data_IF_457721871422
#
_entry.id   IF_457721871422
#
_cell.length_a   1.000
_cell.length_b   1.000
_cell.length_c   1.000
_cell.angle_alpha   90.00
_cell.angle_beta   90.00
_cell.angle_gamma   90.00
#
_symmetry.space_group_name_H-M   'P 1'
#
loop_
_entity.id
_entity.type
_entity.pdbx_description
1 polymer ?
#
# COMPACT_ATOMS: atom_id res chain seq x y z
N UNK A 1 -24.12 44.95 -12.15
CA UNK A 1 -22.73 44.82 -12.44
C UNK A 1 -21.53 44.51 -11.46
N UNK A 2 -21.27 45.50 -10.48
CA UNK A 2 -20.65 45.47 -9.26
C UNK A 2 -21.20 44.17 -8.06
N UNK A 3 -22.68 44.15 -7.69
CA UNK A 3 -23.28 42.90 -7.31
C UNK A 3 -23.01 41.54 -7.97
N UNK A 4 -22.93 41.61 -9.56
CA UNK A 4 -22.98 40.26 -10.03
C UNK A 4 -21.02 39.75 -9.63
N UNK A 5 -20.12 40.62 -9.59
CA UNK A 5 -18.80 40.39 -9.54
C UNK A 5 -18.30 40.02 -8.57
N UNK A 6 -19.24 40.80 -6.89
CA UNK A 6 -18.93 40.04 -5.99
C UNK A 6 -19.38 38.60 -5.72
N UNK A 7 -20.72 38.19 -6.05
CA UNK A 7 -21.61 36.92 -6.07
C UNK A 7 -20.51 35.84 -6.64
N UNK A 8 -19.75 36.50 -8.09
CA UNK A 8 -18.72 35.20 -8.48
C UNK A 8 -17.74 35.22 -7.92
N UNK A 9 -17.10 36.08 -6.94
CA UNK A 9 -15.76 36.15 -6.35
C UNK A 9 -16.24 35.67 -5.02
N UNK A 10 -17.49 35.41 -4.36
CA UNK A 10 -17.82 34.78 -3.31
C UNK A 10 -18.17 33.26 -3.79
N UNK A 11 -18.83 33.24 -5.18
CA UNK A 11 -18.87 31.73 -5.67
C UNK A 11 -17.55 30.88 -5.66
N UNK A 12 -16.62 31.62 -6.24
CA UNK A 12 -14.72 31.22 -6.63
C UNK A 12 -14.50 31.10 -5.15
N UNK A 13 -14.59 31.50 -4.48
CA UNK A 13 -14.09 31.49 -2.65
C UNK A 13 -14.64 29.76 -2.01
N UNK A 14 -15.61 29.54 -2.35
CA UNK A 14 -16.07 28.84 -2.04
C UNK A 14 -15.88 27.21 -2.63
N UNK A 15 -15.69 27.05 -4.13
CA UNK A 15 -15.20 26.61 -4.80
C UNK A 15 -14.08 26.01 -4.59
N UNK A 16 -13.39 27.03 -4.21
CA UNK A 16 -11.38 26.81 -3.91
C UNK A 16 -11.94 25.77 -2.12
N UNK A 17 -12.45 26.45 -1.87
CA UNK A 17 -12.49 25.52 -0.29
C UNK A 17 -13.27 24.53 0.17
N UNK A 18 -14.41 23.80 -0.75
CA UNK A 18 -14.29 23.13 -0.88
C UNK A 18 -13.46 21.73 -1.64
N UNK A 19 -12.46 22.50 -2.71
CA UNK A 19 -11.31 21.45 -3.63
C UNK A 19 -10.49 21.57 -2.62
N UNK A 20 -10.25 22.62 -1.73
CA UNK A 20 -8.98 22.27 -0.71
C UNK A 20 -9.81 21.15 0.45
N UNK A 21 -10.60 21.43 0.98
CA UNK A 21 -11.40 20.46 1.76
C UNK A 21 -11.68 18.64 1.42
N UNK A 22 -11.72 18.61 0.09
CA UNK A 22 -11.81 17.44 -0.71
C UNK A 22 -10.63 17.02 -0.61
N UNK A 23 -9.25 17.95 -0.94
CA UNK A 23 -7.77 17.05 -1.29
C UNK A 23 -7.52 17.10 0.32
N UNK A 24 -7.89 17.85 1.33
CA UNK A 24 -7.42 17.07 2.33
C UNK A 24 -7.88 16.03 2.84
N UNK A 25 -9.48 15.67 2.64
CA UNK A 25 -10.39 14.61 3.01
C UNK A 25 -9.44 13.48 2.19
N UNK A 26 -9.12 13.46 0.86
CA UNK A 26 -8.73 12.60 0.76
C UNK A 26 -7.26 12.32 0.62
N UNK A 27 -6.26 12.93 1.38
CA UNK A 27 -4.97 12.70 2.17
C UNK A 27 -5.13 12.25 3.31
N UNK A 28 -6.36 12.40 3.72
CA UNK A 28 -6.55 11.96 5.54
C UNK A 28 -6.50 10.14 4.97
N UNK A 29 -7.45 9.90 3.86
CA UNK A 29 -7.86 8.50 3.41
C UNK A 29 -7.21 8.00 2.57
N UNK A 30 -5.68 8.18 2.39
CA UNK A 30 -4.75 7.55 2.47
C UNK A 30 -3.72 7.37 3.40
N UNK A 31 -4.06 7.31 4.35
CA UNK A 31 -3.46 6.97 5.71
C UNK A 31 -4.89 6.10 6.35
N UNK A 32 -5.17 4.99 6.42
CA UNK A 32 -6.17 4.33 7.19
C UNK A 32 -5.65 4.53 8.86
N UNK A 33 -6.61 5.18 9.55
CA UNK A 33 -5.74 4.86 11.24
C UNK A 33 -6.20 4.11 11.19
N UNK A 34 -7.12 2.83 10.98
CA UNK A 34 -7.16 1.53 11.67
C UNK A 34 -6.11 0.92 11.62
N UNK A 35 -5.44 0.72 10.17
CA UNK A 35 -4.50 0.23 9.83
C UNK A 35 -3.11 0.56 10.82
N UNK A 36 -2.97 2.00 10.71
CA UNK A 36 -1.33 2.70 11.93
C UNK A 36 -1.97 1.52 13.43
N UNK A 37 -2.86 1.80 14.01
CA UNK A 37 -3.45 0.94 15.16
C UNK A 37 -3.27 -0.19 15.55
N UNK A 38 -3.74 -1.11 13.92
CA UNK A 38 -3.60 -2.41 14.05
C UNK A 38 -2.02 -2.93 13.83
N UNK A 39 -1.33 -2.46 13.08
CA UNK A 39 -0.15 -2.66 13.07
C UNK A 39 0.92 -2.08 14.07
N UNK A 40 0.71 -1.15 14.69
CA UNK A 40 1.03 -0.69 16.22
C UNK A 40 0.99 -1.96 17.13
N UNK A 41 -0.73 -2.17 17.29
CA UNK A 41 -0.58 -3.48 18.32
C UNK A 41 -0.24 -4.34 17.78
N UNK A 42 0.30 -5.27 16.78
CA UNK A 42 0.90 -6.25 16.57
C UNK A 42 2.40 -5.87 16.94
N UNK A 43 3.13 -5.12 16.10
CA UNK A 43 4.28 -4.92 17.26
C UNK A 43 4.37 -4.64 17.79
N UNK A 44 3.39 -4.27 19.19
CA UNK A 44 3.72 -3.96 20.56
C UNK A 44 3.91 -5.67 21.37
N UNK A 45 3.00 -6.64 20.33
CA UNK A 45 2.54 -8.25 20.57
C UNK A 45 3.89 -8.71 20.50
N UNK A 46 4.62 -8.35 19.65
CA UNK A 46 5.81 -9.12 19.36
C UNK A 46 6.67 -8.61 20.35
N UNK A 47 6.88 -7.15 20.85
CA UNK A 47 7.63 -6.38 21.88
C UNK A 47 7.17 -7.35 23.16
N UNK A 48 6.20 -7.64 23.68
CA UNK A 48 6.23 -8.52 24.54
C UNK A 48 5.85 -9.55 24.84
N UNK A 49 6.30 -10.47 23.75
CA UNK A 49 6.91 -11.64 23.52
C UNK A 49 8.11 -11.82 23.54
N UNK A 50 8.60 -10.84 23.54
CA UNK A 50 10.68 -10.67 23.75
C UNK A 50 11.26 -11.07 22.17
N UNK A 51 10.04 -11.30 20.88
CA UNK A 51 10.96 -11.16 19.55
C UNK A 51 11.16 -9.85 18.89
N UNK A 52 12.44 -9.86 19.58
CA UNK A 52 13.41 -8.52 19.41
C UNK A 52 13.42 -8.03 18.08
N UNK A 53 13.59 -9.64 17.01
CA UNK A 53 14.31 -8.95 15.91
C UNK A 53 12.80 -8.96 14.97
N UNK A 54 11.97 -10.09 15.29
CA UNK A 54 10.91 -9.50 14.18
C UNK A 54 10.09 -7.91 14.73
N UNK A 55 10.11 -7.42 15.75
CA UNK A 55 9.34 -6.05 16.03
C UNK A 55 10.33 -5.38 15.31
N UNK A 56 11.60 -4.97 15.51
CA UNK A 56 12.58 -4.20 14.88
C UNK A 56 11.94 -4.27 12.97
N UNK A 57 12.32 -5.31 12.69
CA UNK A 57 12.07 -5.28 11.50
C UNK A 57 10.83 -4.91 10.92
N UNK A 58 9.72 -5.53 12.13
CA UNK A 58 8.52 -4.68 11.59
C UNK A 58 7.92 -3.50 11.52
N UNK A 59 8.72 -2.58 12.68
CA UNK A 59 8.76 -1.15 13.18
C UNK A 59 9.58 -0.29 11.66
N UNK A 60 10.36 -1.08 10.88
CA UNK A 60 11.51 -0.50 9.91
C UNK A 60 10.76 -0.82 8.61
N UNK A 61 9.40 -1.90 8.57
CA UNK A 61 8.98 -1.88 7.42
C UNK A 61 7.94 -1.27 7.49
N UNK A 62 7.26 -0.82 8.68
CA UNK A 62 6.00 0.30 8.97
C UNK A 62 7.00 1.91 8.83
N UNK A 63 7.88 2.06 8.77
CA UNK A 63 8.64 3.27 8.73
C UNK A 63 8.87 3.53 7.10
N UNK A 64 8.97 2.41 6.74
CA UNK A 64 9.56 2.59 4.78
C UNK A 64 7.99 2.66 4.44
N UNK A 65 7.05 2.58 4.63
CA UNK A 65 5.56 2.48 4.19
C UNK A 65 4.73 3.55 4.56
N UNK A 66 5.07 4.15 5.88
CA UNK A 66 4.50 5.38 5.79
C UNK A 66 5.13 6.66 5.19
N UNK A 67 6.31 6.28 5.10
CA UNK A 67 7.55 7.13 4.60
C UNK A 67 6.81 7.56 3.04
N UNK A 68 6.72 6.55 2.35
CA UNK A 68 6.29 6.23 0.76
C UNK A 68 4.56 6.43 0.57
N UNK A 69 3.89 6.62 1.53
CA UNK A 69 2.36 6.54 1.56
C UNK A 69 2.30 8.30 1.75
N UNK A 70 3.08 9.14 2.72
CA UNK A 70 2.90 10.01 2.79
C UNK A 70 3.81 10.99 1.34
N UNK A 71 5.07 10.53 1.31
CA UNK A 71 5.73 11.21 0.39
C UNK A 71 4.77 12.03 -1.16
N UNK A 72 4.35 13.09 -1.25
CA UNK A 72 3.55 13.70 -2.55
C UNK A 72 4.06 13.85 -3.80
N UNK A 73 5.90 13.30 -3.37
CA UNK A 73 6.22 14.09 -4.79
C UNK A 73 6.05 13.81 -6.36
N UNK A 74 5.94 11.91 -5.88
CA UNK A 74 5.92 11.36 -6.90
C UNK A 74 4.53 10.56 -7.47
N UNK A 75 4.42 10.37 -8.60
CA UNK A 75 3.20 9.67 -9.28
C UNK A 75 3.55 8.36 -9.54
N UNK A 76 4.76 8.47 -9.81
CA UNK A 76 5.70 7.15 -10.40
C UNK A 76 6.81 7.06 -9.71
N UNK A 77 6.95 5.72 -9.21
CA UNK A 77 8.01 5.51 -8.76
C UNK A 77 8.38 3.94 -9.30
N UNK A 78 9.96 3.63 -9.48
CA UNK A 78 10.58 2.49 -9.77
C UNK A 78 9.97 1.20 -9.87
N UNK A 79 9.88 0.24 -10.34
CA UNK A 79 9.35 -1.31 -10.21
C UNK A 79 10.12 -1.88 -8.99
N UNK A 80 11.35 -1.72 -8.91
CA UNK A 80 12.44 -2.02 -7.51
C UNK A 80 11.72 -1.32 -6.34
N UNK A 81 11.61 0.03 -6.12
CA UNK A 81 10.66 0.33 -4.91
C UNK A 81 9.07 0.19 -4.98
N UNK A 82 8.34 -0.08 -5.72
CA UNK A 82 7.17 -0.65 -5.84
C UNK A 82 6.51 -2.12 -5.24
N UNK A 83 8.07 -2.95 -5.66
CA UNK A 83 8.06 -4.36 -4.92
C UNK A 83 8.22 -4.21 -3.70
N UNK A 84 9.79 -3.26 -3.54
CA UNK A 84 10.21 -3.26 -2.07
C UNK A 84 8.70 -2.93 -1.06
N UNK A 85 8.26 -1.87 -1.18
CA UNK A 85 6.73 -1.66 -0.65
C UNK A 85 5.71 -2.60 -0.33
N UNK A 86 5.42 -3.47 -1.65
CA UNK A 86 4.52 -4.68 -1.71
C UNK A 86 5.00 -5.60 -0.56
N UNK A 87 6.28 -5.79 -0.60
CA UNK A 87 7.39 -6.57 0.25
C UNK A 87 7.16 -6.13 2.14
N UNK A 88 7.63 -5.03 2.42
CA UNK A 88 7.10 -4.08 3.39
C UNK A 88 5.53 -4.37 3.75
N UNK A 89 4.55 -3.86 3.17
CA UNK A 89 3.70 -4.72 3.38
C UNK A 89 2.67 -5.85 3.22
N UNK A 90 3.14 -6.68 3.05
CA UNK A 90 2.78 -8.17 2.92
C UNK A 90 3.71 -8.75 4.17
N UNK A 91 4.68 -8.13 4.83
CA UNK A 91 5.64 -8.46 6.13
C UNK A 91 4.77 -7.95 7.34
N UNK A 92 4.01 -7.09 7.18
CA UNK A 92 3.18 -6.38 8.00
C UNK A 92 1.97 -6.80 8.38
N UNK A 93 1.38 -7.60 7.54
CA UNK A 93 0.09 -8.08 7.32
C UNK A 93 0.36 -9.53 7.93
N UNK A 94 1.51 -10.00 7.64
CA UNK A 94 1.86 -11.60 7.70
C UNK A 94 2.02 -11.54 9.34
N UNK A 95 2.38 -10.64 9.85
CA UNK A 95 2.45 -10.04 11.18
C UNK A 95 1.19 -10.56 11.89
N UNK A 96 0.56 -9.58 11.29
CA UNK A 96 -0.75 -8.92 11.85
C UNK A 96 -1.89 -10.47 12.12
N UNK A 97 -1.89 -11.45 10.88
CA UNK A 97 -2.58 -12.38 10.37
C UNK A 97 -2.19 -13.52 10.90
N UNK A 98 -1.24 -13.51 11.82
CA UNK A 98 -0.67 -15.01 12.84
C UNK A 98 0.34 -15.89 11.20
N UNK A 99 0.95 -15.38 10.51
CA UNK A 99 2.10 -15.77 9.70
C UNK A 99 1.19 -16.95 9.37
N UNK A 100 -0.41 -17.20 8.79
CA UNK A 100 -1.09 -18.24 8.26
C UNK A 100 -0.89 -18.21 6.34
N UNK A 101 -0.92 -16.46 6.45
CA UNK A 101 -0.80 -16.40 4.85
C UNK A 101 0.84 -16.19 4.52
N UNK A 102 1.02 -17.01 3.61
CA UNK A 102 2.87 -16.88 3.15
C UNK A 102 2.53 -16.18 1.77
N UNK A 103 3.63 -15.42 1.47
CA UNK A 103 3.51 -14.16 0.07
C UNK A 103 5.43 -14.56 -0.73
N UNK A 104 5.03 -15.16 -1.58
CA UNK A 104 6.37 -15.00 -2.25
C UNK A 104 6.72 -14.50 -3.60
N UNK A 105 7.80 -13.86 -3.78
CA UNK A 105 8.11 -12.95 -4.65
C UNK A 105 8.89 -13.81 -5.38
N UNK A 106 8.57 -13.84 -6.97
CA UNK A 106 9.47 -14.25 -8.14
C UNK A 106 9.98 -13.45 -9.45
N UNK A 107 10.89 -12.48 -8.80
CA UNK A 107 11.15 -11.40 -9.84
C UNK A 107 12.25 -11.63 -11.28
N UNK A 108 12.07 -11.20 -12.21
CA UNK A 108 12.48 -11.65 -13.45
C UNK A 108 12.95 -10.66 -14.27
N UNK A 109 13.27 -9.46 -13.83
CA UNK A 109 13.43 -7.86 -14.69
C UNK A 109 14.88 -8.01 -14.89
N UNK A 110 15.51 -7.56 -16.30
CA UNK A 110 16.43 -6.66 -16.40
C UNK A 110 16.35 -5.07 -15.47
N UNK A 111 16.96 -4.35 -15.06
CA UNK A 111 16.95 -2.86 -14.23
C UNK A 111 15.82 -2.09 -13.87
N UNK A 112 15.48 -3.03 -12.63
CA UNK A 112 14.15 -2.34 -12.20
C UNK A 112 13.65 -1.35 -11.72
N UNK A 113 15.09 -0.81 -11.35
CA UNK A 113 15.07 0.69 -10.87
C UNK A 113 15.20 1.88 -11.93
N UNK A 114 14.84 1.22 -13.33
CA UNK A 114 14.93 2.15 -14.43
C UNK A 114 13.14 2.28 -14.65
N UNK A 115 12.91 1.34 -14.63
CA UNK A 115 11.52 0.68 -15.07
C UNK A 115 10.33 2.06 -13.90
N UNK A 116 9.57 2.78 -14.85
CA UNK A 116 8.82 3.36 -13.54
C UNK A 116 7.50 3.14 -13.96
N UNK A 117 6.52 2.78 -12.95
CA UNK A 117 5.09 2.50 -13.05
C UNK A 117 4.52 3.18 -12.17
N UNK A 118 3.64 3.64 -11.75
CA UNK A 118 2.13 4.15 -11.43
C UNK A 118 2.79 3.74 -9.65
N UNK A 119 2.78 4.71 -8.94
CA UNK A 119 3.19 4.13 -7.66
C UNK A 119 1.53 3.62 -6.59
N UNK A 120 2.07 2.57 -6.04
CA UNK A 120 0.36 1.75 -5.39
C UNK A 120 -0.21 1.25 -6.25
N UNK A 121 0.23 0.72 -7.36
CA UNK A 121 -0.68 -0.16 -8.30
C UNK A 121 -0.53 -1.44 -8.11
N UNK A 122 0.47 -2.16 -7.78
CA UNK A 122 -0.14 -4.04 -7.60
C UNK A 122 -1.00 -3.50 -6.20
N UNK A 123 -0.98 -2.65 -5.08
CA UNK A 123 -0.94 -3.31 -3.49
C UNK A 123 -2.62 -3.66 -3.73
N UNK A 124 -3.68 -2.84 -4.18
CA UNK A 124 -5.09 -3.28 -4.61
C UNK A 124 -5.18 -5.08 -4.99
N UNK A 125 -4.49 -5.38 -5.53
CA UNK A 125 -4.76 -6.72 -6.15
C UNK A 125 -3.91 -8.05 -5.16
N UNK A 126 -3.29 -7.44 -4.13
CA UNK A 126 -2.58 -8.17 -3.28
C UNK A 126 -3.58 -8.18 -2.31
N UNK A 127 -4.24 -6.70 -1.77
CA UNK A 127 -5.20 -6.86 -0.91
C UNK A 127 -6.47 -7.84 -1.09
N UNK A 128 -6.47 -7.70 -2.64
CA UNK A 128 -7.99 -8.14 -2.90
C UNK A 128 -7.62 -10.05 -2.82
N UNK A 129 -6.58 -10.35 -3.01
CA UNK A 129 -5.78 -11.77 -2.23
C UNK A 129 -6.24 -11.99 -1.38
N UNK A 130 -5.19 -10.92 -0.32
CA UNK A 130 -5.04 -11.34 1.23
C UNK A 130 -6.06 -11.19 2.30
N UNK A 131 -7.37 -10.75 1.34
CA UNK A 131 -8.39 -10.02 2.25
C UNK A 131 -9.52 -10.66 1.86
N UNK A 132 -9.81 -11.59 0.95
CA UNK A 132 -10.52 -12.07 0.27
C UNK A 132 -10.29 -13.31 -0.21
N UNK A 133 -9.40 -13.78 -0.66
CA UNK A 133 -8.91 -14.99 -1.28
C UNK A 133 -8.64 -16.04 0.35
N UNK A 134 -8.73 -15.54 1.30
CA UNK A 134 -8.77 -16.78 2.28
C UNK A 134 -9.95 -16.25 3.61
N UNK A 135 -10.31 -17.64 3.78
CA UNK A 135 -11.58 -17.24 5.06
C UNK A 135 -10.64 -17.68 5.89
N UNK A 136 -11.13 -17.03 7.11
CA UNK A 136 -11.20 -16.56 8.69
C UNK A 136 -9.96 -17.69 9.02
N UNK A 137 -8.80 -18.24 9.37
CA UNK A 137 -8.25 -19.28 10.05
C UNK A 137 -7.69 -20.53 9.17
N UNK A 138 -7.81 -19.93 7.84
CA UNK A 138 -7.27 -20.62 6.74
C UNK A 138 -5.90 -20.30 6.63
N UNK A 139 -4.92 -21.71 5.85
CA UNK A 139 -3.36 -20.59 5.71
C UNK A 139 -3.65 -20.92 3.96
N UNK A 140 -2.84 -19.66 3.57
CA UNK A 140 -2.53 -19.78 2.37
C UNK A 140 -1.36 -18.93 1.83
N UNK A 141 -1.40 -19.38 0.34
CA UNK A 141 -0.20 -19.00 -0.49
C UNK A 141 -0.45 -17.57 -1.64
N UNK A 142 0.80 -16.60 -1.33
CA UNK A 142 0.10 -15.02 -2.64
C UNK A 142 1.29 -15.92 -3.12
N UNK A 143 1.38 -16.04 -4.46
CA UNK A 143 2.81 -16.04 -5.53
C UNK A 143 2.62 -14.47 -6.59
N UNK A 144 3.77 -13.62 -6.23
CA UNK A 144 4.09 -12.75 -6.70
C UNK A 144 5.19 -12.65 -7.83
N UNK A 145 4.83 -12.53 -8.88
CA UNK A 145 5.54 -12.79 -10.72
C UNK A 145 5.65 -11.74 -10.96
N UNK A 146 7.07 -10.92 -11.36
CA UNK A 146 7.13 -9.85 -11.64
C UNK A 146 8.14 -10.16 -12.78
N UNK A 147 7.91 -9.83 -14.45
CA UNK A 147 8.82 -10.21 -15.65
C UNK A 147 8.68 -9.44 -16.49
N UNK A 148 9.99 -9.24 -17.59
CA UNK A 148 9.67 -8.93 -18.64
C UNK A 148 9.48 -9.36 -19.81
N UNK A 149 8.89 -8.81 -20.91
CA UNK A 149 8.71 -10.18 -21.86
C UNK A 149 8.42 -8.84 -23.14
N UNK A 150 8.88 -9.05 -24.11
CA UNK A 150 8.41 -8.29 -25.28
C UNK A 150 8.41 -6.92 -25.54
N UNK A 151 9.63 -5.97 -23.81
CA UNK A 151 8.75 -4.92 -23.94
C UNK A 151 7.70 -4.42 -22.66
N UNK A 152 7.62 -5.50 -22.55
CA UNK A 152 6.15 -4.78 -20.97
C UNK A 152 6.23 -5.33 -20.39
N UNK A 153 5.73 -5.33 -18.94
CA UNK A 153 6.20 -5.90 -18.04
C UNK A 153 5.16 -6.25 -17.58
N UNK A 154 4.88 -7.65 -16.87
CA UNK A 154 4.06 -8.71 -16.86
C UNK A 154 4.32 -8.66 -15.42
N UNK A 155 2.61 -8.64 -14.42
CA UNK A 155 2.44 -8.80 -13.04
C UNK A 155 1.53 -10.04 -13.31
N UNK A 156 2.06 -11.20 -12.10
CA UNK A 156 0.81 -11.51 -11.78
C UNK A 156 0.72 -12.12 -10.56
N UNK A 157 -0.48 -11.78 -9.84
CA UNK A 157 -0.74 -12.18 -8.49
C UNK A 157 -1.43 -13.47 -8.64
N UNK A 158 -1.04 -14.33 -7.93
CA UNK A 158 -1.45 -15.62 -7.42
C UNK A 158 -1.72 -16.47 -6.49
N UNK A 159 -3.30 -16.56 -6.06
CA UNK A 159 -3.42 -17.19 -5.07
C UNK A 159 -4.05 -18.46 -5.04
N UNK A 160 -3.88 -19.36 -3.68
CA UNK A 160 -4.48 -20.30 -3.46
C UNK A 160 -5.83 -20.65 -2.76
N UNK A 161 -6.67 -19.60 -2.50
CA UNK A 161 -7.43 -19.04 -2.00
C UNK A 161 -8.70 -19.65 -2.46
N UNK A 162 -10.07 -19.43 -2.24
CA UNK A 162 -11.62 -19.60 -2.68
C UNK A 162 -11.99 -19.47 -3.68
N UNK A 163 -11.12 -18.33 -4.34
CA UNK A 163 -11.25 -17.77 -5.66
C UNK A 163 -12.16 -16.52 -5.63
N UNK A 164 -12.81 -15.83 -7.01
CA UNK A 164 -13.59 -14.58 -6.88
C UNK A 164 -15.17 -14.96 -7.30
#
# INVERSE_FOLDING_TARGET
>A
MLHDINHYVDSIIEIQKQKRQAEIHALQMQINPHYIYNTLTSIKWLIMQGDTVKSTKAIDAFIKLLRSTISKSDEYISVEEEIENLKNYMYINEIRYGEKIKTEFFISINEPDQLMIPKMILQPFIENAFFHGFPEGQNGEIFVCVREKAEKLIVEIIDNGVGM
#
